data_IF_107929537988
#
_entry.id   IF_107929537988
#
_cell.length_a   1.000
_cell.length_b   1.000
_cell.length_c   1.000
_cell.angle_alpha   90.00
_cell.angle_beta   90.00
_cell.angle_gamma   90.00
#
_symmetry.space_group_name_H-M   'P 1'
#
loop_
_entity.id
_entity.type
_entity.pdbx_description
1 polymer ?
#
# COMPACT_ATOMS: atom_id res chain seq x y z
N UNK A 1 10.89 1.88 -11.48
CA UNK A 1 10.01 0.84 -10.94
C UNK A 1 11.01 0.03 -9.77
N UNK A 2 10.80 -0.04 -9.06
CA UNK A 2 11.08 -1.01 -7.87
C UNK A 2 10.81 -2.22 -8.07
N UNK A 3 12.14 -3.37 -7.42
CA UNK A 3 11.88 -4.37 -7.86
C UNK A 3 11.30 -5.55 -6.31
N UNK A 4 10.38 -5.68 -5.97
CA UNK A 4 10.13 -6.67 -4.85
C UNK A 4 10.69 -7.97 -4.45
N UNK A 5 11.10 -8.35 -5.90
CA UNK A 5 12.15 -9.85 -5.46
C UNK A 5 12.80 -9.39 -5.08
N UNK A 6 13.56 -8.34 -5.26
CA UNK A 6 15.29 -8.64 -4.72
C UNK A 6 15.03 -8.25 -2.79
N UNK A 7 14.08 -7.99 -2.12
CA UNK A 7 13.83 -7.93 -0.85
C UNK A 7 13.12 -8.24 -0.23
N UNK A 8 12.31 -9.24 -0.79
CA UNK A 8 11.45 -10.26 0.08
C UNK A 8 11.92 -11.67 -0.70
N UNK A 9 12.22 -13.20 0.02
CA UNK A 9 12.22 -14.49 -0.53
C UNK A 9 10.47 -14.97 -0.31
N UNK A 10 9.90 -14.38 0.29
CA UNK A 10 9.06 -15.10 0.84
C UNK A 10 7.53 -14.30 -0.07
N UNK A 11 7.65 -13.79 -1.11
CA UNK A 11 7.08 -13.32 -2.05
C UNK A 11 6.75 -13.95 -3.24
N UNK A 12 5.63 -13.79 -4.30
CA UNK A 12 5.51 -15.15 -5.54
C UNK A 12 4.52 -14.04 -6.16
N UNK A 13 4.90 -13.70 -7.81
CA UNK A 13 4.23 -13.00 -8.39
C UNK A 13 2.69 -13.95 -9.07
N UNK A 14 1.41 -13.55 -8.30
CA UNK A 14 0.26 -14.27 -8.96
C UNK A 14 -0.15 -13.86 -9.86
N UNK A 15 -1.02 -14.75 -10.25
CA UNK A 15 -1.99 -14.19 -12.01
C UNK A 15 -2.79 -13.34 -11.76
N UNK A 16 -2.61 -12.94 -10.65
CA UNK A 16 -4.01 -11.67 -10.49
C UNK A 16 -2.92 -10.13 -10.70
N UNK A 17 -1.70 -9.84 -10.96
CA UNK A 17 -1.00 -9.38 -11.19
C UNK A 17 -0.21 -8.14 -9.95
N UNK A 18 -0.44 -8.93 -8.82
CA UNK A 18 0.23 -8.77 -8.19
C UNK A 18 1.32 -9.75 -6.99
N UNK A 19 1.99 -9.23 -5.98
CA UNK A 19 3.06 -10.39 -5.18
C UNK A 19 2.04 -10.74 -4.18
N UNK A 20 2.20 -12.31 -3.67
CA UNK A 20 1.19 -12.90 -2.64
C UNK A 20 2.17 -14.06 -2.08
N UNK A 21 2.24 -13.50 -0.19
CA UNK A 21 2.94 -14.33 0.52
C UNK A 21 2.46 -15.59 0.47
N UNK A 22 3.62 -16.39 0.71
CA UNK A 22 2.95 -18.07 1.19
C UNK A 22 2.16 -17.82 2.12
N UNK A 23 1.76 -17.40 2.88
CA UNK A 23 1.04 -17.08 3.67
C UNK A 23 0.43 -16.50 4.37
N UNK A 24 -1.76 -16.91 4.63
CA UNK A 24 -2.64 -16.20 4.40
C UNK A 24 -2.52 -15.71 5.83
N UNK A 25 -2.37 -14.58 6.30
CA UNK A 25 -2.67 -14.11 7.63
C UNK A 25 -3.98 -13.80 7.94
N UNK A 26 -4.31 -13.40 9.00
CA UNK A 26 -5.84 -12.66 9.13
C UNK A 26 -6.35 -11.44 9.93
N UNK A 27 -6.40 -10.44 8.61
CA UNK A 27 -6.52 -9.16 9.24
C UNK A 27 -7.46 -8.22 9.83
N UNK A 28 -7.68 -8.04 10.65
CA UNK A 28 -8.15 -6.81 10.94
C UNK A 28 -9.22 -5.41 10.77
N UNK A 29 -9.71 -5.89 10.08
CA UNK A 29 -10.26 -4.91 8.62
C UNK A 29 -11.22 -5.46 7.98
N UNK A 30 -12.72 -4.92 8.17
CA UNK A 30 -13.76 -5.31 7.08
C UNK A 30 -13.48 -5.56 6.05
N UNK A 31 -14.26 -6.81 5.15
CA UNK A 31 -13.88 -7.25 3.87
C UNK A 31 -14.49 -6.43 3.19
N UNK A 32 -15.90 -5.35 3.98
CA UNK A 32 -16.31 -4.71 3.10
C UNK A 32 -16.58 -3.46 2.67
N UNK A 33 -15.65 -2.84 3.86
CA UNK A 33 -15.01 -1.25 3.93
C UNK A 33 -14.00 -0.82 2.75
N UNK A 34 -13.44 -1.63 1.67
CA UNK A 34 -12.82 -1.11 0.56
C UNK A 34 -14.15 -1.15 -0.39
N UNK A 35 -15.21 -1.38 -0.67
CA UNK A 35 -15.95 -1.79 -1.48
C UNK A 35 -16.72 0.04 -1.51
N UNK A 36 -17.09 0.23 0.09
CA UNK A 36 -18.28 1.24 -0.05
C UNK A 36 -17.09 2.46 -0.04
N UNK A 37 -16.14 2.44 0.26
CA UNK A 37 -15.17 3.65 0.04
C UNK A 37 -14.60 3.91 -1.55
N UNK A 38 -14.52 2.75 -2.49
CA UNK A 38 -13.97 2.81 -3.80
C UNK A 38 -15.10 3.18 -4.47
N UNK A 39 -16.40 3.94 -4.42
CA UNK A 39 -17.33 4.37 -5.10
C UNK A 39 -17.04 5.75 -5.08
N UNK A 40 -16.45 6.38 -3.70
CA UNK A 40 -16.57 7.62 -3.31
C UNK A 40 -15.23 8.72 -3.54
N UNK A 41 -14.33 7.21 -3.73
CA UNK A 41 -12.44 8.28 -3.68
C UNK A 41 -12.64 8.94 -4.43
N UNK A 42 -13.28 8.80 -5.89
CA UNK A 42 -12.57 9.82 -7.05
C UNK A 42 -13.56 10.72 -7.21
N UNK A 43 -14.68 11.32 -6.59
CA UNK A 43 -16.07 11.88 -6.30
C UNK A 43 -15.81 12.73 -5.11
N UNK A 44 -15.12 12.34 -3.70
CA UNK A 44 -15.26 13.08 -3.12
C UNK A 44 -14.09 14.00 -2.55
N UNK A 45 -14.75 15.00 -2.39
CA UNK A 45 -13.83 16.22 -1.89
C UNK A 45 -12.88 16.14 -0.80
N UNK A 46 -13.18 15.09 0.22
CA UNK A 46 -12.45 14.52 1.51
C UNK A 46 -11.11 13.84 1.03
N UNK A 47 -11.52 12.92 0.23
CA UNK A 47 -10.58 11.59 -0.73
C UNK A 47 -9.35 12.62 -1.48
N UNK A 48 -10.12 13.71 -2.42
CA UNK A 48 -8.84 14.32 -3.40
C UNK A 48 -8.52 15.80 -2.65
N UNK A 49 -8.58 16.13 -1.58
CA UNK A 49 -7.97 16.68 -0.79
C UNK A 49 -7.20 16.77 0.28
N UNK A 50 -7.20 15.02 0.63
CA UNK A 50 -6.32 14.27 1.76
C UNK A 50 -5.12 13.90 0.30
N UNK A 51 -5.38 13.76 -0.61
CA UNK A 51 -4.33 13.37 -1.49
C UNK A 51 -3.36 14.32 -2.21
N UNK A 52 -4.27 15.63 -2.36
CA UNK A 52 -3.39 16.90 -2.67
C UNK A 52 -2.71 17.42 -1.21
N UNK A 53 -2.70 17.18 -0.08
CA UNK A 53 -1.90 17.46 1.29
C UNK A 53 -0.99 16.11 1.40
N UNK A 54 -1.28 15.17 1.15
CA UNK A 54 -0.04 14.39 0.85
C UNK A 54 0.83 14.56 0.21
N UNK A 55 0.85 15.03 -0.75
CA UNK A 55 1.53 15.24 -1.98
C UNK A 55 2.38 16.82 -1.74
N UNK A 56 1.83 17.50 -0.88
CA UNK A 56 2.50 19.11 -0.25
C UNK A 56 3.17 18.31 0.51
N UNK A 57 2.78 17.36 1.28
CA UNK A 57 3.95 16.96 2.37
C UNK A 57 5.03 16.31 1.84
N UNK A 58 5.23 15.10 0.92
CA UNK A 58 6.04 14.67 0.08
C UNK A 58 6.67 15.36 -0.48
N UNK A 59 6.00 16.66 -1.23
CA UNK A 59 7.21 17.54 -2.28
C UNK A 59 8.19 18.58 -1.65
N UNK A 60 8.00 18.77 -0.20
CA UNK A 60 8.49 19.49 1.01
C UNK A 60 9.92 18.35 1.62
N UNK A 61 9.31 17.15 1.86
CA UNK A 61 10.64 16.16 2.11
C UNK A 61 10.22 14.97 1.01
N UNK A 62 10.88 14.87 -0.31
CA UNK A 62 11.12 13.88 -1.27
C UNK A 62 12.05 12.63 -0.91
N UNK A 63 10.99 11.76 -0.96
CA UNK A 63 11.53 10.43 -0.87
C UNK A 63 12.97 9.92 -1.45
N UNK A 64 14.12 9.25 -1.18
CA UNK A 64 14.91 9.20 -2.06
C UNK A 64 14.85 7.95 -3.52
N UNK A 65 13.98 7.26 -2.74
CA UNK A 65 13.14 5.93 -3.20
C UNK A 65 12.03 5.76 -3.69
N UNK A 66 11.52 4.70 -3.60
CA UNK A 66 9.80 4.33 -4.07
C UNK A 66 9.35 4.63 -2.22
N UNK A 67 8.48 4.97 -2.21
CA UNK A 67 7.15 5.08 -1.15
C UNK A 67 6.68 3.71 -1.15
N UNK A 68 6.54 3.06 -0.36
CA UNK A 68 6.18 1.68 0.68
C UNK A 68 4.70 2.61 1.27
N UNK A 69 3.79 2.03 0.78
CA UNK A 69 2.40 2.40 0.46
C UNK A 69 1.39 1.81 1.58
N UNK A 70 1.97 1.43 2.49
CA UNK A 70 1.37 0.02 3.62
C UNK A 70 -0.31 0.58 4.33
N UNK A 71 -0.70 -0.60 4.10
CA UNK A 71 -2.45 -0.83 3.88
C UNK A 71 -2.80 0.48 3.20
N UNK A 72 -2.35 0.38 2.09
CA UNK A 72 -2.94 1.03 0.48
C UNK A 72 -4.58 0.79 0.56
N UNK A 73 -4.94 0.04 0.80
CA UNK A 73 -6.38 -0.10 0.94
C UNK A 73 -6.72 -0.41 -0.70
N UNK A 74 -7.48 0.19 -1.41
CA UNK A 74 -7.96 0.45 -3.04
C UNK A 74 -6.87 1.63 -3.74
N UNK A 75 -5.76 1.80 -3.37
CA UNK A 75 -5.11 2.09 -4.41
C UNK A 75 -5.05 3.91 -4.16
N UNK A 76 -5.61 4.66 -3.80
CA UNK A 76 -6.18 5.81 -4.42
C UNK A 76 -5.18 6.71 -3.66
N UNK A 77 -3.93 6.53 -2.95
CA UNK A 77 -3.28 7.34 -2.60
C UNK A 77 -1.95 6.94 -3.28
N UNK A 78 -2.14 5.49 -3.41
CA UNK A 78 -0.74 5.27 -4.37
C UNK A 78 -1.00 5.34 -5.76
N UNK A 79 -2.02 5.62 -6.44
CA UNK A 79 -2.18 6.06 -7.79
C UNK A 79 -1.81 7.84 -7.71
N UNK A 80 -2.44 8.09 -6.67
CA UNK A 80 -1.98 9.62 -6.97
C UNK A 80 -0.62 9.69 -6.26
N UNK A 81 0.44 9.29 -6.02
CA UNK A 81 1.62 9.51 -5.40
C UNK A 81 2.34 9.12 -7.32
N UNK A 82 1.94 8.08 -7.82
CA UNK A 82 2.34 7.72 -8.56
C UNK A 82 2.03 8.87 -9.81
N UNK A 83 0.86 9.31 -10.39
CA UNK A 83 0.57 10.34 -11.12
C UNK A 83 1.42 11.73 -11.00
N UNK A 84 1.62 11.86 -9.46
CA UNK A 84 2.42 13.22 -9.55
C UNK A 84 3.86 12.33 -9.43
N UNK A 85 4.39 11.65 -10.09
CA UNK A 85 5.75 11.16 -10.19
C UNK A 85 6.40 10.39 -9.45
N UNK A 86 6.00 9.85 -8.64
CA UNK A 86 6.87 9.24 -7.40
C UNK A 86 6.56 7.66 -7.55
N UNK A 87 7.46 7.06 -7.64
CA UNK A 87 7.52 5.71 -7.59
C UNK A 87 7.05 5.17 -6.51
N UNK A 88 6.05 4.45 -6.32
CA UNK A 88 5.17 3.77 -4.90
C UNK A 88 5.03 2.04 -5.18
N UNK A 89 5.18 1.42 -4.05
CA UNK A 89 4.85 0.19 -3.44
C UNK A 89 4.20 0.02 -2.83
N UNK A 90 2.44 -0.49 -3.00
CA UNK A 90 1.52 -1.18 -2.68
C UNK A 90 1.19 -2.03 -1.82
N UNK A 91 1.46 -2.38 -0.46
CA UNK A 91 0.88 -3.33 0.54
C UNK A 91 -0.23 -3.12 1.00
N UNK A 92 -0.90 -4.30 0.80
CA UNK A 92 -2.38 -4.48 1.06
C UNK A 92 -2.89 -5.82 1.23
N UNK A 93 -3.35 -6.46 2.75
CA UNK A 93 -3.39 -7.68 2.52
C UNK A 93 -4.72 -8.16 1.99
N UNK A 94 -5.90 -7.53 2.01
CA UNK A 94 -6.96 -8.05 1.21
C UNK A 94 -6.86 -8.21 -0.28
N UNK A 95 -7.32 -9.20 -0.40
CA UNK A 95 -7.26 -9.65 -2.20
C UNK A 95 -7.90 -8.65 -2.95
N UNK A 96 -9.41 -8.40 -2.45
CA UNK A 96 -10.45 -7.04 -3.18
C UNK A 96 -9.64 -5.99 -3.14
N UNK A 97 -9.23 -5.28 -2.44
CA UNK A 97 -8.20 -4.28 -2.76
C UNK A 97 -6.98 -4.00 -3.49
N UNK A 98 -6.17 -5.34 -3.57
CA UNK A 98 -5.23 -5.53 -4.45
C UNK A 98 -5.46 -5.92 -5.75
N UNK A 99 -6.91 -6.19 -6.15
CA UNK A 99 -6.93 -6.81 -7.32
C UNK A 99 -7.76 -4.88 -7.83
N UNK A 100 -8.48 -3.94 -7.14
CA UNK A 100 -9.00 -2.61 -7.82
C UNK A 100 -7.64 -2.00 -7.61
N UNK A 101 -6.45 -2.31 -7.00
CA UNK A 101 -4.73 -1.61 -7.07
C UNK A 101 -4.30 -1.55 -7.92
N UNK A 102 -4.28 -3.18 -8.97
CA UNK A 102 -4.03 -3.72 -9.94
C UNK A 102 -4.91 -2.71 -11.28
N UNK A 103 -6.29 -3.14 -11.32
CA UNK A 103 -6.95 -2.49 -11.93
C UNK A 103 -7.24 -0.92 -12.20
N UNK A 104 -6.41 -0.35 -11.34
CA UNK A 104 -6.17 1.13 -11.58
C UNK A 104 -5.01 1.42 -11.84
N UNK A 105 -3.90 0.56 -12.49
CA UNK A 105 -2.83 0.50 -13.18
C UNK A 105 -1.71 0.41 -12.56
N UNK A 106 -1.86 0.17 -11.31
CA UNK A 106 -0.49 0.61 -10.35
C UNK A 106 0.05 -1.11 -10.42
N UNK A 107 1.60 -0.67 -10.85
CA UNK A 107 2.03 -2.24 -11.09
C UNK A 107 2.55 -2.88 -9.84
N UNK A 108 3.48 -2.35 -8.81
CA UNK A 108 4.10 -2.66 -7.47
C UNK A 108 3.15 -2.76 -6.43
N UNK A 109 2.53 -4.07 -6.93
CA UNK A 109 1.50 -4.42 -5.45
C UNK A 109 1.56 -5.57 -5.04
N UNK A 110 1.69 -5.78 -3.47
CA UNK A 110 1.96 -6.64 -2.46
C UNK A 110 0.96 -7.17 -1.83
N UNK A 111 0.39 -8.27 -2.12
CA UNK A 111 -0.90 -9.09 -1.50
C UNK A 111 -0.47 -9.65 0.06
N UNK A 112 -0.02 -9.12 0.80
CA UNK A 112 0.36 -9.74 2.23
C UNK A 112 -0.13 -8.32 3.69
N UNK A 113 0.48 -8.99 3.97
CA UNK A 113 0.60 -7.80 5.57
C UNK A 113 2.32 -7.89 5.57
N UNK A 114 2.90 -6.95 6.58
CA UNK A 114 4.77 -6.38 6.19
C UNK A 114 5.17 -7.89 6.94
N UNK A 115 4.79 -8.37 8.23
CA UNK A 115 4.61 -9.69 8.25
C UNK A 115 5.48 -10.42 7.53
N UNK A 116 3.93 -11.16 6.54
CA UNK A 116 4.28 -12.10 6.18
C UNK A 116 4.64 -12.38 4.99
N UNK A 117 5.23 -10.90 4.50
CA UNK A 117 6.10 -10.30 3.05
C UNK A 117 7.60 -10.49 3.30
N UNK A 118 8.10 -10.79 4.76
CA UNK A 118 8.88 -10.97 5.28
C UNK A 118 10.22 -9.81 4.60
N UNK A 119 9.93 -9.02 4.39
CA UNK A 119 11.08 -7.96 3.73
C UNK A 119 12.05 -7.50 4.50
N UNK A 120 13.55 -7.90 3.88
CA UNK A 120 15.16 -7.97 4.01
C UNK A 120 14.92 -6.67 4.94
N UNK A 121 15.44 -6.44 6.30
CA UNK A 121 15.88 -5.54 7.18
C UNK A 121 16.79 -4.72 6.24
N UNK A 122 16.49 -2.96 6.17
CA UNK A 122 16.77 -2.37 6.01
C UNK A 122 16.78 -2.06 4.29
N UNK A 123 15.49 -2.72 3.70
CA UNK A 123 15.46 -2.67 2.49
C UNK A 123 14.24 -1.73 1.99
N UNK A 124 13.97 -1.21 2.74
CA UNK A 124 12.50 -0.30 2.60
C UNK A 124 13.06 1.21 2.68
N UNK A 125 13.14 1.91 1.56
CA UNK A 125 13.89 3.03 1.95
C UNK A 125 12.66 4.76 2.65
N UNK A 126 11.34 4.45 2.38
CA UNK A 126 10.84 5.14 2.39
C UNK A 126 9.07 4.59 2.65
N UNK A 127 8.40 4.70 3.75
CA UNK A 127 7.39 4.13 4.71
C UNK A 127 6.01 5.13 4.22
N UNK A 128 5.20 5.05 4.09
CA UNK A 128 3.49 5.82 4.34
C UNK A 128 2.71 4.74 5.24
N UNK A 129 2.12 5.50 6.27
CA UNK A 129 0.90 4.97 6.94
C UNK A 129 -0.33 5.88 6.79
N UNK A 130 -0.99 5.52 5.95
CA UNK A 130 -2.11 6.87 5.94
C UNK A 130 -3.82 6.19 6.50
N UNK A 131 -3.78 6.54 7.75
CA UNK A 131 -5.10 6.19 8.45
C UNK A 131 -4.69 4.13 8.64
N UNK A 132 -3.53 3.89 9.34
CA UNK A 132 -3.06 2.34 9.36
C UNK A 132 -3.07 1.72 10.64
N UNK A 133 -2.13 2.48 11.58
CA UNK A 133 -1.61 2.63 13.07
C UNK A 133 -2.83 2.32 13.91
N UNK A 134 -3.76 3.02 14.01
CA UNK A 134 -5.10 2.92 14.40
C UNK A 134 -5.87 1.84 14.34
N UNK A 135 -5.71 0.67 13.62
CA UNK A 135 -6.48 -0.08 13.20
C UNK A 135 -5.07 -1.56 13.87
N UNK A 136 -4.20 -1.49 14.44
CA UNK A 136 -3.16 -2.40 14.24
C UNK A 136 -3.33 -2.44 15.99
N UNK A 137 -3.61 -3.63 16.73
CA UNK A 137 -4.11 -4.42 18.34
C UNK A 137 -2.41 -4.11 18.98
N UNK A 138 -1.07 -3.95 18.42
CA UNK A 138 0.03 -3.90 18.87
C UNK A 138 0.71 -3.21 17.90
N UNK A 139 0.08 -1.45 17.91
CA UNK A 139 0.24 -0.86 17.30
C UNK A 139 2.42 -0.32 17.59
N UNK A 140 2.51 -0.37 19.01
CA UNK A 140 3.91 -0.22 19.67
C UNK A 140 4.86 -1.17 19.11
N UNK A 141 4.53 -2.27 18.89
CA UNK A 141 5.28 -3.51 18.37
C UNK A 141 5.36 -3.60 16.76
N UNK A 142 4.32 -2.66 15.83
CA UNK A 142 4.58 -2.92 14.68
C UNK A 142 5.68 -1.36 14.16
N UNK A 143 5.74 -0.90 14.96
CA UNK A 143 6.45 0.53 14.52
C UNK A 143 8.28 -0.06 15.04
N UNK A 144 8.72 -1.18 15.53
CA UNK A 144 9.79 -1.71 15.73
C UNK A 144 10.58 -2.11 14.45
#
# INVERSE_FOLDING_TARGET
MFKVEEISRNLCFDKGGYWKANSDEEVSYPSEGNEVYAELEETSFWFKHRNETIIAAIENFPPSSAIFDIGGGNGYVSKNLIDNGFDCVLIEPGVSGASKVVERGVKNVVCATVESAEFRPHSIPSVGLFDVIEHIEDDLSFLK
#
